data_IF_204807592181
#
_entry.id   IF_204807592181
#
_cell.length_a   1.000
_cell.length_b   1.000
_cell.length_c   1.000
_cell.angle_alpha   90.00
_cell.angle_beta   90.00
_cell.angle_gamma   90.00
#
_symmetry.space_group_name_H-M   'P 1'
#
loop_
_entity.id
_entity.type
_entity.pdbx_description
1 polymer ?
#
# COMPACT_ATOMS: atom_id res chain seq x y z
N UNK A 1 49.56 -51.34 -33.75
CA UNK A 1 48.35 -49.82 -34.39
C UNK A 1 47.22 -49.82 -33.73
N UNK A 2 47.02 -49.06 -32.33
CA UNK A 2 46.38 -48.64 -31.78
C UNK A 2 45.37 -47.40 -32.31
N UNK A 3 43.88 -47.37 -32.45
CA UNK A 3 43.12 -46.75 -33.23
C UNK A 3 42.83 -45.20 -32.23
N UNK A 4 43.35 -43.94 -32.36
CA UNK A 4 42.68 -43.09 -31.55
C UNK A 4 41.20 -43.03 -31.10
N UNK A 5 40.74 -42.48 -29.74
CA UNK A 5 39.49 -42.77 -29.31
C UNK A 5 39.03 -40.74 -30.22
N UNK A 6 38.11 -40.56 -29.87
CA UNK A 6 37.05 -39.71 -30.29
C UNK A 6 37.22 -38.77 -29.42
N UNK A 7 37.42 -37.43 -29.35
CA UNK A 7 37.04 -36.50 -28.26
C UNK A 7 35.88 -36.19 -28.25
N UNK A 8 35.59 -36.19 -26.84
CA UNK A 8 33.96 -35.52 -26.46
C UNK A 8 34.01 -34.05 -26.62
N UNK A 9 33.62 -33.37 -27.36
CA UNK A 9 33.37 -32.24 -27.84
C UNK A 9 32.14 -31.93 -25.97
N UNK A 10 32.84 -30.45 -25.09
CA UNK A 10 32.01 -30.10 -24.48
C UNK A 10 31.39 -29.46 -24.75
N UNK A 11 29.84 -29.60 -24.55
CA UNK A 11 28.71 -29.00 -25.13
C UNK A 11 28.65 -27.42 -23.85
N UNK A 12 28.61 -26.38 -24.33
CA UNK A 12 28.59 -25.28 -24.15
C UNK A 12 27.20 -25.14 -23.78
N UNK A 13 26.67 -25.35 -22.17
CA UNK A 13 25.31 -25.09 -21.88
C UNK A 13 24.77 -23.33 -22.47
N UNK A 14 23.87 -23.49 -22.77
CA UNK A 14 23.69 -22.15 -23.31
C UNK A 14 23.01 -21.17 -22.18
N UNK A 15 23.65 -20.41 -21.71
CA UNK A 15 23.85 -19.29 -20.49
C UNK A 15 22.13 -18.80 -20.73
N UNK A 16 21.41 -19.10 -19.61
CA UNK A 16 20.13 -18.82 -18.95
C UNK A 16 20.29 -17.39 -19.29
N UNK A 17 19.16 -16.90 -20.19
CA UNK A 17 18.69 -15.13 -20.65
C UNK A 17 18.82 -14.46 -19.92
N UNK A 18 19.06 -13.86 -19.36
CA UNK A 18 19.41 -12.36 -18.04
C UNK A 18 17.76 -11.77 -19.30
N UNK A 19 17.24 -11.14 -17.88
CA UNK A 19 15.87 -11.13 -17.81
C UNK A 19 16.23 -9.35 -18.58
N UNK A 20 16.00 -9.44 -19.79
CA UNK A 20 16.10 -8.16 -20.85
C UNK A 20 14.88 -7.27 -20.43
N UNK A 21 15.15 -6.33 -19.23
CA UNK A 21 14.00 -5.40 -19.22
C UNK A 21 13.65 -4.50 -20.20
N UNK A 22 12.50 -5.11 -21.04
CA UNK A 22 11.73 -4.37 -21.76
C UNK A 22 11.67 -2.78 -21.64
N UNK A 23 12.03 -2.03 -22.91
CA UNK A 23 11.82 -0.34 -22.39
C UNK A 23 10.53 -0.19 -22.70
N UNK A 24 9.66 -0.07 -21.82
CA UNK A 24 8.36 0.45 -21.67
C UNK A 24 8.19 0.93 -23.09
N UNK A 25 6.69 0.16 -22.78
CA UNK A 25 5.98 0.66 -24.37
C UNK A 25 5.59 1.97 -24.70
N UNK A 26 4.83 2.74 -25.29
CA UNK A 26 4.90 4.33 -25.14
C UNK A 26 3.30 4.71 -24.26
N UNK A 27 2.54 3.53 -24.40
CA UNK A 27 1.39 3.33 -23.80
C UNK A 27 1.59 3.22 -22.20
N UNK A 28 2.49 2.47 -21.64
CA UNK A 28 2.84 2.40 -20.33
C UNK A 28 3.58 3.62 -19.56
N UNK A 29 4.38 4.29 -20.76
CA UNK A 29 4.97 5.66 -20.53
C UNK A 29 3.70 6.83 -19.92
N UNK A 30 2.88 6.95 -21.13
CA UNK A 30 1.83 7.63 -20.55
C UNK A 30 0.86 7.66 -19.66
N UNK A 31 0.50 6.07 -19.22
CA UNK A 31 0.01 5.71 -18.28
C UNK A 31 0.19 6.11 -16.86
N UNK A 32 1.68 5.69 -16.71
CA UNK A 32 2.92 6.28 -15.79
C UNK A 32 2.81 7.53 -15.88
N UNK A 33 2.69 8.66 -16.89
CA UNK A 33 2.47 10.12 -16.42
C UNK A 33 1.13 10.73 -16.08
N UNK A 34 0.32 9.83 -16.41
CA UNK A 34 -0.88 10.47 -15.82
C UNK A 34 -1.56 10.19 -14.59
N UNK A 35 -1.04 8.78 -14.17
CA UNK A 35 -0.97 8.63 -12.66
C UNK A 35 -0.09 9.41 -11.74
N UNK A 36 0.79 9.82 -12.00
CA UNK A 36 1.93 11.00 -11.67
C UNK A 36 1.23 12.41 -11.18
N UNK A 37 0.47 12.54 -12.82
CA UNK A 37 -0.05 14.38 -12.70
C UNK A 37 -1.22 14.22 -11.89
N UNK A 38 -1.85 12.93 -11.35
CA UNK A 38 -2.66 12.71 -10.74
C UNK A 38 -2.39 12.57 -9.35
N UNK A 39 -1.36 11.88 -8.81
CA UNK A 39 -0.85 12.03 -7.83
C UNK A 39 -0.12 13.42 -7.23
N UNK A 40 -0.03 14.13 -8.13
CA UNK A 40 1.06 15.56 -8.34
C UNK A 40 -0.58 16.41 -7.50
N UNK A 41 -1.91 16.38 -7.91
CA UNK A 41 -3.23 17.03 -8.28
C UNK A 41 -3.68 16.53 -6.54
N UNK A 42 -3.43 15.26 -6.09
CA UNK A 42 -3.99 15.21 -5.23
C UNK A 42 -3.62 15.41 -4.20
N UNK A 43 -1.85 15.76 -3.89
CA UNK A 43 -0.94 16.23 -2.80
C UNK A 43 -1.52 17.61 -3.33
N UNK A 44 -1.89 18.28 -4.13
CA UNK A 44 -1.85 19.82 -3.70
C UNK A 44 -3.73 19.85 -2.93
N UNK A 45 -4.08 19.21 -3.17
CA UNK A 45 -5.93 19.28 -2.22
C UNK A 45 -5.89 17.95 -1.44
N UNK A 46 -5.52 17.63 -0.49
CA UNK A 46 -5.61 16.79 0.53
C UNK A 46 -7.15 17.35 1.99
N UNK A 47 -7.70 16.12 2.02
CA UNK A 47 -8.61 16.13 2.66
C UNK A 47 -8.06 16.41 4.10
N UNK A 48 -9.23 17.23 4.87
CA UNK A 48 -9.28 17.36 6.25
C UNK A 48 -8.19 16.16 7.07
N UNK A 49 -8.50 14.62 6.67
CA UNK A 49 -8.33 13.97 7.45
C UNK A 49 -6.79 13.26 6.37
N UNK A 50 -6.72 13.38 5.46
CA UNK A 50 -5.21 13.12 4.83
C UNK A 50 -4.07 14.53 5.44
N UNK A 51 -4.69 15.47 5.76
CA UNK A 51 -3.87 16.62 6.45
C UNK A 51 -3.59 16.07 7.82
N UNK A 52 -4.80 16.08 8.49
CA UNK A 52 -4.34 15.71 9.72
C UNK A 52 -3.50 14.00 10.37
N UNK A 53 -3.76 13.03 9.35
CA UNK A 53 -2.62 11.63 9.23
C UNK A 53 -1.08 12.14 8.63
N UNK A 54 -0.85 13.22 7.60
CA UNK A 54 0.31 13.41 7.56
C UNK A 54 1.18 14.56 8.81
N UNK A 55 -0.36 15.51 9.32
CA UNK A 55 0.70 16.05 10.52
C UNK A 55 1.70 14.85 11.69
N UNK A 56 0.36 13.72 11.48
CA UNK A 56 0.64 12.76 12.63
C UNK A 56 2.23 11.90 12.20
N UNK A 57 2.22 11.36 10.82
CA UNK A 57 3.01 10.43 10.00
C UNK A 57 4.69 11.13 10.13
N UNK A 58 4.37 12.73 10.54
CA UNK A 58 5.82 13.95 10.46
C UNK A 58 6.03 13.91 11.93
N UNK A 59 5.28 13.60 13.25
CA UNK A 59 5.37 13.49 14.15
C UNK A 59 7.29 12.94 14.53
N UNK A 60 8.09 13.71 15.34
CA UNK A 60 8.96 13.39 15.88
C UNK A 60 9.47 11.79 16.85
N UNK A 61 8.18 11.22 17.10
CA UNK A 61 8.51 10.08 17.35
C UNK A 61 8.51 8.96 15.89
N UNK A 62 8.51 9.44 14.68
CA UNK A 62 8.14 8.46 13.91
C UNK A 62 9.52 8.67 12.66
N UNK A 63 9.93 9.88 13.15
CA UNK A 63 11.04 10.13 12.62
C UNK A 63 12.28 9.07 11.68
N UNK A 64 12.58 8.03 12.49
CA UNK A 64 13.02 6.70 11.64
C UNK A 64 12.04 6.34 10.69
N UNK A 65 11.32 6.62 10.37
CA UNK A 65 10.52 6.29 9.53
C UNK A 65 9.86 7.24 8.09
N UNK A 66 9.87 7.14 6.67
CA UNK A 66 9.97 7.71 5.97
C UNK A 66 8.86 7.53 5.19
N UNK A 67 7.47 8.60 5.38
CA UNK A 67 6.68 8.45 4.51
C UNK A 67 6.35 9.07 3.31
N UNK A 68 5.72 9.02 2.30
CA UNK A 68 5.44 9.43 1.23
C UNK A 68 4.30 9.28 0.80
N UNK A 69 3.53 11.03 0.27
CA UNK A 69 2.10 11.12 0.28
C UNK A 69 1.38 10.93 -1.18
N UNK A 70 0.75 10.23 -1.55
CA UNK A 70 0.13 10.25 -2.56
C UNK A 70 0.93 9.79 -3.51
N UNK A 71 1.21 8.19 -3.34
CA UNK A 71 2.24 7.19 -3.59
C UNK A 71 1.99 6.36 -5.22
N UNK A 72 2.67 6.40 -6.15
CA UNK A 72 2.03 5.68 -7.19
C UNK A 72 2.95 4.40 -7.08
N UNK A 73 1.74 3.44 -6.85
CA UNK A 73 2.32 1.81 -6.72
C UNK A 73 1.93 1.35 -7.36
N UNK A 74 1.46 1.24 -9.35
CA UNK A 74 0.71 1.43 -10.49
C UNK A 74 0.35 -0.11 -10.97
N UNK A 75 -1.21 -0.15 -11.08
CA UNK A 75 -1.84 0.54 -11.64
C UNK A 75 -2.14 2.01 -10.57
N UNK A 76 -1.89 1.85 -9.08
CA UNK A 76 -2.92 2.70 -8.22
C UNK A 76 -2.09 4.00 -7.71
N UNK A 77 -2.80 4.57 -6.83
CA UNK A 77 -2.42 5.84 -5.74
C UNK A 77 -2.80 5.42 -4.80
N UNK A 78 -1.95 5.60 -3.61
CA UNK A 78 -1.88 5.36 -2.40
C UNK A 78 -1.56 6.42 -1.15
N UNK A 79 -2.54 6.89 -0.29
CA UNK A 79 -2.36 7.85 0.20
C UNK A 79 -0.64 8.07 0.86
N UNK A 80 -0.30 7.03 1.71
CA UNK A 80 0.83 7.00 2.35
C UNK A 80 1.32 5.74 2.61
N UNK A 81 2.66 5.91 1.77
CA UNK A 81 3.26 4.90 1.79
C UNK A 81 4.37 4.79 2.85
N UNK A 82 4.95 3.92 3.44
CA UNK A 82 6.34 3.68 3.87
C UNK A 82 6.93 2.60 3.19
N UNK A 83 7.77 2.87 2.75
CA UNK A 83 8.42 1.79 1.98
C UNK A 83 9.14 0.16 2.42
N UNK A 84 9.99 1.38 3.28
CA UNK A 84 10.74 0.67 4.45
C UNK A 84 9.86 -0.17 5.17
N UNK A 85 9.04 -0.17 5.66
CA UNK A 85 7.86 -1.14 5.99
C UNK A 85 7.19 -1.69 5.49
N UNK A 86 7.02 -1.32 3.87
CA UNK A 86 5.62 -2.03 3.22
C UNK A 86 4.60 -1.77 3.81
N UNK A 87 4.40 -0.67 4.26
CA UNK A 87 3.40 -0.51 5.30
C UNK A 87 2.57 0.79 4.18
N UNK A 88 1.15 1.14 4.21
CA UNK A 88 0.18 1.93 3.21
C UNK A 88 -1.07 2.21 4.67
N UNK A 89 -0.77 3.38 4.36
CA UNK A 89 -2.09 3.99 5.39
C UNK A 89 -2.91 4.92 4.42
N UNK A 90 -3.92 4.38 4.88
CA UNK A 90 -5.34 5.02 4.10
C UNK A 90 -6.35 5.96 4.76
N UNK A 91 -6.76 7.25 4.01
CA UNK A 91 -7.86 7.51 4.53
C UNK A 91 -9.53 7.10 4.28
N UNK A 92 -10.11 6.49 4.62
CA UNK A 92 -11.38 6.52 4.03
C UNK A 92 -12.60 7.18 4.37
N UNK A 93 -13.09 7.61 3.52
CA UNK A 93 -14.66 8.43 3.09
C UNK A 93 -15.75 7.20 3.77
N UNK A 94 -15.65 6.39 4.07
CA UNK A 94 -17.07 5.81 4.33
C UNK A 94 -18.21 5.26 3.29
N UNK A 95 -17.87 5.64 1.71
CA UNK A 95 -18.95 5.48 1.01
C UNK A 95 -18.70 4.66 -0.05
N UNK A 96 -17.43 3.63 0.01
CA UNK A 96 -17.51 3.11 -0.98
C UNK A 96 -16.95 1.41 -0.57
N UNK A 97 -16.97 0.99 0.64
CA UNK A 97 -16.58 0.30 1.25
C UNK A 97 -16.23 -1.41 1.15
N UNK A 98 -17.37 -2.12 0.10
CA UNK A 98 -17.56 -3.05 -0.43
C UNK A 98 -17.27 -3.31 -2.03
N UNK A 99 -16.71 -2.40 -2.90
CA UNK A 99 -17.11 -2.99 -4.26
C UNK A 99 -15.83 -3.74 -4.33
N UNK A 100 -16.02 -4.49 -5.69
CA UNK A 100 -15.50 -5.54 -5.98
C UNK A 100 -14.00 -5.09 -6.51
N UNK A 101 -13.97 -3.39 -6.76
CA UNK A 101 -12.87 -3.07 -7.19
C UNK A 101 -11.91 -2.93 -6.11
N UNK A 102 -12.45 -2.58 -5.10
CA UNK A 102 -11.25 -2.27 -3.90
C UNK A 102 -10.75 -3.93 -3.18
N UNK A 103 -11.78 -4.88 -3.21
CA UNK A 103 -10.90 -6.06 -3.12
C UNK A 103 -9.54 -6.58 -4.33
N UNK A 104 -10.13 -5.98 -5.21
CA UNK A 104 -8.77 -5.99 -6.19
C UNK A 104 -7.74 -5.25 -6.17
N UNK A 105 -7.89 -4.47 -5.28
CA UNK A 105 -6.68 -3.38 -5.14
C UNK A 105 -6.06 -4.12 -3.81
N UNK A 106 -6.96 -4.26 -2.85
CA UNK A 106 -6.18 -4.85 -1.78
C UNK A 106 -5.23 -5.96 -2.17
N UNK A 107 -5.84 -6.76 -2.81
CA UNK A 107 -5.85 -8.16 -3.00
C UNK A 107 -3.94 -8.15 -4.26
N UNK A 108 -4.33 -6.89 -5.16
CA UNK A 108 -2.84 -6.29 -6.06
C UNK A 108 -2.29 -6.14 -4.75
N UNK A 109 -2.06 -5.18 -3.91
CA UNK A 109 -1.30 -4.34 -2.76
C UNK A 109 -0.52 -5.07 -2.13
N UNK A 110 -1.36 -6.33 -1.77
CA UNK A 110 -0.92 -7.21 -0.44
C UNK A 110 0.21 -8.85 -1.46
N UNK A 111 -0.06 -8.61 -2.85
CA UNK A 111 0.81 -9.40 -3.78
C UNK A 111 2.33 -8.75 -3.89
N UNK A 112 2.28 -7.50 -3.95
CA UNK A 112 3.44 -6.35 -3.86
C UNK A 112 4.22 -6.36 -2.38
N UNK A 113 3.61 -6.92 -1.60
CA UNK A 113 4.19 -7.58 -0.06
C UNK A 113 3.66 -6.50 0.73
N UNK A 114 2.76 -5.71 0.42
CA UNK A 114 2.20 -4.34 1.26
C UNK A 114 1.48 -4.67 2.23
N UNK A 115 1.32 -3.83 3.50
CA UNK A 115 -0.25 -4.17 4.35
C UNK A 115 -0.55 -3.05 4.04
N UNK A 116 -1.88 -2.86 4.27
CA UNK A 116 -2.70 -1.39 4.18
C UNK A 116 -3.81 -1.55 5.54
N UNK A 117 -3.67 -0.42 6.22
CA UNK A 117 -4.34 0.12 7.13
C UNK A 117 -5.60 1.35 6.69
N UNK A 118 -6.23 1.07 6.79
CA UNK A 118 -7.68 1.83 6.67
C UNK A 118 -8.44 2.74 8.02
N UNK A 119 -8.16 3.79 7.76
CA UNK A 119 -8.79 4.98 8.86
C UNK A 119 -10.17 5.36 8.30
N UNK A 120 -10.92 5.15 9.17
CA UNK A 120 -12.46 6.52 8.86
C UNK A 120 -11.68 7.72 9.16
N UNK A 121 -11.55 8.40 8.26
CA UNK A 121 -12.18 9.67 8.42
C UNK A 121 -12.34 10.61 9.66
N UNK A 122 -13.65 10.22 10.33
CA UNK A 122 -14.12 10.17 11.65
C UNK A 122 -12.77 9.75 12.79
N UNK A 123 -12.33 8.69 12.91
CA UNK A 123 -11.61 8.15 13.30
C UNK A 123 -10.23 9.05 13.27
N UNK A 124 -9.80 9.60 11.93
CA UNK A 124 -8.59 10.29 12.32
C UNK A 124 -9.29 11.73 12.96
N UNK A 125 -9.72 11.84 12.46
CA UNK A 125 -10.51 13.34 13.43
C UNK A 125 -10.75 13.64 14.52
N UNK A 126 -11.19 12.44 15.17
CA UNK A 126 -11.50 12.57 16.58
C UNK A 126 -11.28 11.43 17.30
N UNK A 127 -10.43 10.55 16.91
CA UNK A 127 -9.26 9.32 17.52
C UNK A 127 -8.18 9.48 17.27
N UNK A 128 -7.49 10.86 17.21
CA UNK A 128 -5.87 10.76 16.64
C UNK A 128 -5.08 10.19 17.45
N UNK A 129 -4.95 9.82 18.63
CA UNK A 129 -4.31 9.28 19.19
C UNK A 129 -4.46 7.47 19.27
N UNK A 130 -5.43 7.13 19.26
CA UNK A 130 -5.60 5.54 18.67
C UNK A 130 -4.99 5.21 17.54
N UNK A 131 -5.57 6.09 16.43
CA UNK A 131 -5.07 6.19 14.94
C UNK A 131 -3.29 6.16 15.03
N UNK A 132 -2.77 6.94 16.03
CA UNK A 132 -1.53 7.02 15.73
C UNK A 132 -0.66 6.19 16.36
N UNK A 133 -1.36 5.00 17.60
CA UNK A 133 -0.74 3.70 18.30
C UNK A 133 -0.69 2.56 17.45
N UNK A 134 -2.09 2.80 17.05
CA UNK A 134 -2.14 1.45 15.87
C UNK A 134 -1.02 1.51 14.49
N UNK A 135 -0.35 2.60 14.35
CA UNK A 135 -0.02 3.26 13.37
C UNK A 135 1.31 2.57 13.46
N UNK A 136 1.68 3.06 15.10
CA UNK A 136 2.93 2.95 15.52
C UNK A 136 3.06 1.54 16.19
N UNK A 137 2.08 0.47 16.14
CA UNK A 137 2.06 -0.77 16.43
C UNK A 137 2.66 -1.38 14.83
N UNK A 138 2.02 -0.90 13.99
CA UNK A 138 2.18 -1.58 12.52
C UNK A 138 3.50 -0.95 12.20
N UNK A 139 4.48 -0.44 12.54
CA UNK A 139 5.75 0.48 12.06
C UNK A 139 7.10 -0.97 12.66
N UNK A 140 6.66 -1.44 13.92
CA UNK A 140 7.11 -2.21 14.98
C UNK A 140 6.83 -3.44 14.46
N UNK A 141 6.03 -4.17 14.02
CA UNK A 141 5.13 -4.71 13.96
C UNK A 141 6.24 -5.86 12.40
N UNK A 142 7.21 -6.88 12.96
CA UNK A 142 8.14 -7.72 11.76
C UNK A 142 6.93 -8.09 10.90
N UNK A 143 7.57 -8.06 9.61
CA UNK A 143 7.01 -8.64 8.27
C UNK A 143 6.36 -10.23 8.35
N UNK A 144 5.47 -10.49 8.30
CA UNK A 144 4.20 -10.31 7.81
C UNK A 144 3.67 -11.37 9.22
N UNK A 145 2.34 -11.69 9.47
CA UNK A 145 1.25 -12.67 9.16
C UNK A 145 0.07 -11.90 8.33
N UNK A 146 -0.61 -12.96 7.28
CA UNK A 146 -1.86 -13.04 6.99
C UNK A 146 -2.80 -11.99 7.37
N UNK A 147 -3.26 -11.76 6.30
CA UNK A 147 -4.06 -10.25 6.70
C UNK A 147 -5.81 -10.37 7.10
N UNK A 148 -5.66 -11.55 7.74
CA UNK A 148 -7.06 -11.65 8.96
C UNK A 148 -6.90 -10.99 10.52
N UNK A 149 -5.91 -9.79 10.43
CA UNK A 149 -5.89 -9.23 11.83
C UNK A 149 -6.05 -8.11 11.72
N UNK A 150 -6.13 -7.29 10.34
CA UNK A 150 -6.58 -6.03 10.45
C UNK A 150 -7.63 -5.27 9.82
N UNK A 151 -8.84 -5.92 9.98
CA UNK A 151 -9.91 -5.08 9.88
C UNK A 151 -10.64 -4.25 10.58
N UNK A 152 -10.42 -3.05 9.74
CA UNK A 152 -11.16 -1.68 10.71
C UNK A 152 -11.59 -1.51 11.78
N UNK A 153 -12.04 -1.33 12.94
CA UNK A 153 -12.43 -0.92 14.04
C UNK A 153 -14.54 -0.79 13.18
N UNK A 154 -15.39 -1.98 13.31
CA UNK A 154 -16.45 -1.65 12.57
C UNK A 154 -17.10 -0.03 12.76
N UNK A 155 -17.97 0.89 12.07
CA UNK A 155 -18.14 2.02 12.48
C UNK A 155 -19.34 1.86 13.68
N UNK A 156 -19.22 2.35 15.28
CA UNK A 156 -20.09 1.61 15.93
C UNK A 156 -21.34 2.30 15.85
N UNK A 157 -22.20 1.28 15.79
CA UNK A 157 -23.53 1.70 15.58
C UNK A 157 -24.21 1.99 16.53
N UNK A 158 -24.92 3.37 15.87
CA UNK A 158 -25.24 4.21 17.07
C UNK A 158 -25.98 3.34 17.64
N UNK A 159 -26.43 3.36 19.17
CA UNK A 159 -26.90 2.81 20.06
C UNK A 159 -28.47 3.53 19.78
N UNK A 160 -29.41 2.91 19.28
CA UNK A 160 -30.42 3.87 19.08
C UNK A 160 -30.75 4.17 20.90
N UNK A 161 -31.27 5.12 21.17
CA UNK A 161 -31.96 6.27 21.93
C UNK A 161 -33.60 5.52 21.69
N UNK A 162 -33.38 4.18 23.28
CA UNK A 162 -34.84 3.47 23.42
C UNK A 162 -35.81 4.64 23.88
N UNK A 163 -37.01 4.65 23.09
CA UNK A 163 -37.97 5.02 23.61
C UNK A 163 -38.31 4.59 25.07
N UNK A 164 -38.03 6.32 25.87
CA UNK A 164 -38.90 5.77 26.91
C UNK A 164 -40.28 6.35 27.04
N UNK A 165 -41.29 6.37 26.40
CA UNK A 165 -42.84 6.26 27.03
C UNK A 165 -43.50 4.69 27.32
N UNK A 166 -44.14 5.54 28.98
CA UNK A 166 -45.05 4.62 29.40
C UNK A 166 -45.03 5.42 31.02
#
# INVERSE_FOLDING_TARGET
>A
MPSPSPQMGRGREPRSGGRVRGVPSNDERQRARELRDRAREMRANPTPAERRLWSMLRDRRLTSFKFKRQHVIAPYIVDFACLERSLIIEADGGQHSESCCDMRRDAYLRSQGFRVLRFWNNDVLENASGVFEMICAALHTPHPPTAAQWAPPSPRRGEGLGDLNA
#
